data_IF_796935262557
#
_entry.id   IF_796935262557
#
_cell.length_a   1.000
_cell.length_b   1.000
_cell.length_c   1.000
_cell.angle_alpha   90.00
_cell.angle_beta   90.00
_cell.angle_gamma   90.00
#
_symmetry.space_group_name_H-M   'P 1'
#
loop_
_entity.id
_entity.type
_entity.pdbx_description
1 polymer ?
#
# COMPACT_ATOMS: atom_id res chain seq x y z
N UNK A 1 -2.42 -20.82 6.31
CA UNK A 1 -0.87 -20.31 7.59
C UNK A 1 -0.69 -19.05 7.29
N UNK A 2 -0.16 -18.50 8.05
CA UNK A 2 0.82 -17.15 7.97
C UNK A 2 2.56 -17.16 9.02
N UNK A 3 3.74 -17.33 8.33
CA UNK A 3 4.81 -17.04 8.91
C UNK A 3 5.30 -15.66 9.22
N UNK A 4 5.44 -15.53 10.54
CA UNK A 4 6.00 -14.44 11.07
C UNK A 4 7.70 -14.42 10.72
N UNK A 5 8.28 -13.50 10.41
CA UNK A 5 10.07 -13.23 10.29
C UNK A 5 10.11 -11.45 10.23
N UNK A 6 10.55 -11.38 11.84
CA UNK A 6 10.71 -10.37 12.07
C UNK A 6 9.44 -9.19 12.30
N UNK A 7 8.92 -8.05 11.83
CA UNK A 7 7.85 -6.90 11.38
C UNK A 7 7.54 -7.52 10.68
N UNK A 8 7.83 -8.77 9.85
CA UNK A 8 6.67 -8.83 8.28
C UNK A 8 5.86 -10.34 8.29
N UNK A 9 4.68 -10.02 7.85
CA UNK A 9 3.95 -11.42 7.88
C UNK A 9 3.79 -11.74 6.61
N UNK A 10 3.72 -12.66 6.10
CA UNK A 10 3.61 -13.68 4.90
C UNK A 10 2.30 -14.49 4.94
N UNK A 11 1.82 -13.78 3.60
CA UNK A 11 0.57 -14.85 3.41
C UNK A 11 1.09 -15.96 2.76
N UNK A 12 0.30 -17.07 2.72
CA UNK A 12 0.28 -18.27 1.32
C UNK A 12 0.00 -17.90 0.08
N UNK A 13 -1.33 -16.80 0.18
CA UNK A 13 -1.97 -16.85 -0.72
C UNK A 13 -2.40 -15.56 -0.98
N UNK A 14 -2.45 -14.56 -2.05
CA UNK A 14 -2.63 -13.56 -2.11
C UNK A 14 -4.31 -13.33 -2.02
N UNK A 15 -5.27 -12.06 -1.98
CA UNK A 15 -6.32 -11.93 -1.74
C UNK A 15 -7.19 -11.41 -0.90
N UNK A 16 -8.40 -10.70 -0.47
CA UNK A 16 -9.19 -10.23 0.12
C UNK A 16 -9.71 -10.73 1.28
N UNK A 17 -9.35 -11.90 1.60
CA UNK A 17 -9.73 -12.41 2.44
C UNK A 17 -8.36 -12.54 3.85
N UNK A 18 -7.46 -11.77 3.18
CA UNK A 18 -5.80 -11.01 4.15
C UNK A 18 -6.08 -9.80 4.49
N UNK A 19 -7.50 -9.21 4.13
CA UNK A 19 -7.45 -7.98 4.41
C UNK A 19 -7.47 -7.87 6.13
N UNK A 20 -8.45 -8.12 6.67
CA UNK A 20 -8.32 -7.82 7.90
C UNK A 20 -7.56 -8.46 8.83
N UNK A 21 -6.45 -9.69 8.35
CA UNK A 21 -4.93 -10.00 8.83
C UNK A 21 -3.92 -8.59 8.96
N UNK A 22 -4.39 -7.94 7.31
CA UNK A 22 -3.43 -6.63 7.11
C UNK A 22 -3.81 -5.61 8.35
N UNK A 23 -5.15 -5.08 8.10
CA UNK A 23 -5.50 -4.29 9.22
C UNK A 23 -4.81 -4.50 10.83
N UNK A 24 -4.81 -5.77 11.28
CA UNK A 24 -4.53 -6.18 12.46
C UNK A 24 -3.25 -5.92 12.68
N UNK A 25 -1.98 -6.22 11.54
CA UNK A 25 -0.64 -5.70 11.50
C UNK A 25 -0.62 -4.02 11.45
N UNK A 26 -0.93 -3.80 10.86
CA UNK A 26 -1.08 -2.41 10.44
C UNK A 26 -1.82 -1.62 12.18
N UNK A 27 -2.31 -1.84 12.64
CA UNK A 27 -2.88 -1.79 14.20
C UNK A 27 -1.47 -1.84 14.98
N UNK A 28 -0.93 -2.91 15.02
CA UNK A 28 0.14 -3.29 15.72
C UNK A 28 1.31 -2.31 15.30
N UNK A 29 1.46 -2.23 14.51
CA UNK A 29 3.01 -0.79 13.47
C UNK A 29 2.29 0.42 14.22
N UNK A 30 1.10 0.85 13.96
CA UNK A 30 0.64 2.15 14.56
C UNK A 30 1.18 2.59 16.13
N UNK A 31 0.92 1.19 16.72
CA UNK A 31 0.82 1.16 18.13
C UNK A 31 2.10 1.13 18.79
N UNK A 32 3.17 0.86 17.48
CA UNK A 32 4.92 0.70 18.02
C UNK A 32 5.34 2.36 17.46
N UNK A 33 4.36 2.96 16.67
CA UNK A 33 4.69 4.36 16.59
C UNK A 33 5.81 4.25 15.42
N UNK A 34 6.30 3.34 14.44
CA UNK A 34 6.92 3.14 13.40
C UNK A 34 6.10 3.56 11.90
N UNK A 35 5.35 3.78 12.11
CA UNK A 35 4.45 3.91 10.69
C UNK A 35 3.42 5.24 11.45
N UNK A 36 3.06 6.87 10.59
CA UNK A 36 2.27 7.69 11.58
C UNK A 36 1.33 7.68 10.50
N UNK A 37 0.84 7.25 8.77
CA UNK A 37 -0.17 7.23 8.32
C UNK A 37 -0.55 5.70 7.73
N UNK A 38 -1.45 5.74 7.48
CA UNK A 38 -2.34 4.69 6.88
C UNK A 38 -2.63 4.96 5.31
N UNK A 39 -1.91 4.74 4.11
CA UNK A 39 -2.35 4.87 2.36
C UNK A 39 -3.36 3.62 2.23
N UNK A 40 -4.29 4.18 1.57
CA UNK A 40 -5.40 2.60 1.16
C UNK A 40 -5.80 2.74 -0.23
N UNK A 41 -4.45 1.91 -1.27
CA UNK A 41 -5.30 2.13 -2.88
C UNK A 41 -6.59 1.17 -2.78
N UNK A 42 -7.63 1.63 -3.23
CA UNK A 42 -8.68 1.51 -4.02
C UNK A 42 -9.73 1.38 -5.24
N UNK A 43 -10.39 0.19 -5.40
CA UNK A 43 -11.37 0.39 -6.23
C UNK A 43 -12.82 1.41 -6.16
N UNK A 44 -12.95 0.04 -5.51
CA UNK A 44 -14.74 -0.02 -5.00
C UNK A 44 -14.86 0.78 -3.58
N UNK A 45 -14.07 0.44 -2.66
CA UNK A 45 -14.11 1.22 -1.57
C UNK A 45 -14.28 0.42 -0.39
N UNK A 46 -14.64 -1.11 -0.73
CA UNK A 46 -15.06 -1.88 0.32
C UNK A 46 -13.80 -1.90 1.00
N UNK A 47 -12.48 -2.01 1.22
CA UNK A 47 -11.10 -2.10 1.96
C UNK A 47 -10.92 -0.79 2.95
N UNK A 48 -11.59 0.10 2.09
CA UNK A 48 -11.13 1.88 2.83
C UNK A 48 -12.15 1.44 4.11
N UNK A 49 -13.51 1.09 4.25
CA UNK A 49 -14.31 1.16 4.99
C UNK A 49 -13.95 0.63 6.36
N UNK A 50 -13.90 -0.79 5.80
CA UNK A 50 -12.79 -1.96 6.76
C UNK A 50 -11.82 -1.38 7.50
N UNK A 51 -11.32 -0.29 7.04
CA UNK A 51 -9.86 0.46 7.56
C UNK A 51 -10.56 1.24 8.67
N UNK A 52 -10.77 2.28 8.00
CA UNK A 52 -12.10 3.39 8.54
C UNK A 52 -12.71 3.14 9.85
N UNK A 53 -13.17 1.46 9.92
CA UNK A 53 -14.00 1.20 10.96
C UNK A 53 -13.29 0.66 11.74
N UNK A 54 -11.71 0.20 11.57
CA UNK A 54 -11.22 -0.14 12.37
C UNK A 54 -9.95 0.76 13.09
N UNK A 55 -9.92 2.05 12.28
CA UNK A 55 -8.53 2.54 12.91
C UNK A 55 -8.55 4.00 12.60
N UNK A 56 -10.16 4.37 11.91
CA UNK A 56 -10.33 5.65 11.72
C UNK A 56 -10.11 6.65 13.01
N UNK A 57 -10.22 6.78 14.04
CA UNK A 57 -10.03 6.85 15.45
C UNK A 57 -8.87 7.13 15.72
N UNK A 58 -7.93 6.19 15.40
CA UNK A 58 -6.62 6.14 16.17
C UNK A 58 -5.52 7.00 14.97
N UNK A 59 -5.71 6.95 13.90
CA UNK A 59 -4.40 7.32 13.16
C UNK A 59 -5.75 8.49 11.70
N UNK A 60 -4.52 8.82 11.17
CA UNK A 60 -5.00 9.66 9.65
C UNK A 60 -5.05 8.59 8.43
N UNK A 61 -6.01 7.88 7.90
CA UNK A 61 -6.38 7.13 6.76
C UNK A 61 -6.50 7.96 5.50
N UNK A 62 -6.10 7.83 4.31
CA UNK A 62 -5.63 8.47 3.59
C UNK A 62 -6.14 7.44 2.10
N UNK A 63 -7.27 7.58 1.37
CA UNK A 63 -7.07 7.01 0.11
C UNK A 63 -6.86 7.49 -0.92
N UNK A 64 -6.57 6.63 -1.60
CA UNK A 64 -5.85 6.22 -3.36
C UNK A 64 -7.03 6.52 -4.43
N UNK A 65 -8.09 6.73 -5.21
CA UNK A 65 -8.70 5.84 -5.69
C UNK A 65 -7.35 5.82 -7.28
N UNK A 66 -7.95 4.98 -8.10
CA UNK A 66 -7.61 4.17 -9.34
C UNK A 66 -7.45 4.91 -10.24
N UNK A 67 -8.22 5.81 -10.21
CA UNK A 67 -8.30 7.01 -11.15
C UNK A 67 -7.48 8.07 -10.96
N UNK A 68 -7.22 8.34 -9.88
CA UNK A 68 -5.59 9.81 -9.45
C UNK A 68 -4.86 8.60 -9.83
N UNK A 69 -4.19 7.50 -9.51
CA UNK A 69 -3.10 7.33 -9.79
C UNK A 69 -3.04 7.26 -11.10
N UNK A 70 -3.91 6.40 -12.24
CA UNK A 70 -3.50 6.65 -13.42
C UNK A 70 -3.46 8.24 -14.16
N UNK A 71 -4.54 9.23 -13.74
CA UNK A 71 -3.85 10.75 -13.94
C UNK A 71 -2.69 10.35 -13.48
N UNK A 72 -1.90 10.65 -12.50
CA UNK A 72 -0.37 10.26 -12.40
C UNK A 72 0.31 10.08 -12.91
N UNK A 73 0.35 8.62 -13.05
CA UNK A 73 1.17 7.41 -14.23
C UNK A 73 1.41 8.69 -15.56
N UNK A 74 -0.04 9.24 -15.99
CA UNK A 74 -0.12 9.75 -17.19
C UNK A 74 0.73 10.94 -17.25
N UNK A 75 0.95 11.51 -15.93
CA UNK A 75 1.57 13.13 -16.10
C UNK A 75 3.35 12.51 -15.57
N UNK A 76 3.50 11.72 -15.29
CA UNK A 76 5.17 11.16 -15.47
C UNK A 76 5.15 10.23 -16.65
N UNK A 77 5.94 11.42 -17.43
CA UNK A 77 6.50 10.66 -18.54
C UNK A 77 7.51 9.42 -18.03
N UNK A 78 7.23 8.68 -18.20
CA UNK A 78 8.26 7.46 -18.16
C UNK A 78 9.97 7.85 -19.34
N UNK A 79 10.70 8.13 -19.02
CA UNK A 79 11.64 8.32 -20.04
C UNK A 79 12.03 7.01 -21.02
N UNK A 80 11.59 7.41 -22.00
CA UNK A 80 11.35 6.36 -23.35
C UNK A 80 12.44 5.37 -23.10
N UNK A 81 12.20 4.41 -23.44
CA UNK A 81 13.09 3.13 -23.60
C UNK A 81 14.43 2.96 -23.59
N UNK A 82 14.25 3.85 -24.63
CA UNK A 82 15.98 4.00 -24.88
C UNK A 82 16.61 5.19 -24.36
N UNK A 83 16.06 6.03 -23.54
CA UNK A 83 16.59 6.83 -22.43
C UNK A 83 17.14 6.56 -21.72
N UNK A 84 16.35 5.20 -20.83
CA UNK A 84 17.02 4.16 -19.73
C UNK A 84 18.38 3.20 -20.09
N UNK A 85 18.49 2.98 -21.40
CA UNK A 85 19.35 2.51 -22.10
C UNK A 85 20.74 3.21 -22.24
N UNK A 86 20.59 4.08 -22.49
CA UNK A 86 22.15 5.37 -22.17
C UNK A 86 22.02 5.43 -20.68
N UNK A 87 21.86 5.50 -19.60
CA UNK A 87 21.69 5.54 -18.70
C UNK A 87 22.53 4.68 -17.91
N UNK A 88 22.85 3.57 -18.79
CA UNK A 88 23.80 2.14 -17.82
C UNK A 88 25.15 2.23 -18.89
N UNK A 89 24.95 3.26 -19.93
CA UNK A 89 26.19 3.17 -20.98
C UNK A 89 27.64 3.98 -20.65
N UNK A 90 27.18 4.76 -19.03
CA UNK A 90 28.36 5.53 -18.18
C UNK A 90 29.45 5.10 -17.25
N UNK A 91 30.43 4.44 -18.56
CA UNK A 91 31.28 3.74 -18.07
C UNK A 91 32.79 5.11 -17.72
#
# INVERSE_FOLDING_TARGET
MSVHKGNVMYFESPGFLNTNSVIEITKERLRMRDVAAVIVPMTTGRTLENFVNKLGKETKIISISEDEVMKACKQISYPDKGALENLFEID
#
